data_IF_938047560024
#
_entry.id   IF_938047560024
#
_cell.length_a   1.000
_cell.length_b   1.000
_cell.length_c   1.000
_cell.angle_alpha   90.00
_cell.angle_beta   90.00
_cell.angle_gamma   90.00
#
_symmetry.space_group_name_H-M   'P 1'
#
loop_
_entity.id
_entity.type
_entity.pdbx_description
1 polymer ?
#
# COMPACT_ATOMS: atom_id res chain seq x y z
N UNK A 1 -5.15 33.81 46.50
CA UNK A 1 -4.21 32.62 45.71
C UNK A 1 -5.26 31.90 44.68
N UNK A 2 -4.52 32.82 43.32
CA UNK A 2 -5.21 32.72 42.01
C UNK A 2 -4.47 31.47 41.32
N UNK A 3 -5.24 30.78 41.23
CA UNK A 3 -4.87 28.84 40.29
C UNK A 3 -5.38 29.57 39.42
N UNK A 4 -4.02 29.22 37.73
CA UNK A 4 -3.93 29.89 36.93
C UNK A 4 -4.48 28.10 36.14
N UNK A 5 -5.32 28.26 35.46
CA UNK A 5 -6.63 27.60 34.74
C UNK A 5 -6.07 26.78 33.84
N UNK A 6 -4.97 26.81 33.22
CA UNK A 6 -3.60 26.59 32.33
C UNK A 6 -2.75 25.26 32.45
N UNK A 7 -3.03 24.82 33.98
CA UNK A 7 -2.36 23.53 33.68
C UNK A 7 -2.77 22.25 33.87
N UNK A 8 -4.06 22.35 33.45
CA UNK A 8 -4.86 21.11 32.87
C UNK A 8 -4.76 20.51 31.88
N UNK A 9 -4.63 20.79 30.53
CA UNK A 9 -4.75 20.80 29.21
C UNK A 9 -3.28 20.45 28.76
N UNK A 10 -2.17 19.09 29.28
CA UNK A 10 -2.26 18.34 28.38
C UNK A 10 -2.48 17.32 28.28
N UNK A 11 -2.34 18.29 26.80
CA UNK A 11 -3.49 17.12 26.02
C UNK A 11 -2.72 15.96 25.37
N UNK A 12 -3.33 14.84 26.43
CA UNK A 12 -2.69 13.42 25.91
C UNK A 12 -2.62 13.31 24.35
N UNK A 13 -1.15 13.00 23.79
CA UNK A 13 -0.49 12.82 23.01
C UNK A 13 -0.88 11.15 22.50
N UNK A 14 -1.99 11.20 22.20
CA UNK A 14 -2.42 9.87 21.93
C UNK A 14 -1.66 8.85 21.54
N UNK A 15 -0.63 7.89 21.42
CA UNK A 15 0.57 7.51 20.86
C UNK A 15 -0.09 6.69 19.55
N UNK A 16 0.45 7.17 18.48
CA UNK A 16 0.13 6.90 17.45
C UNK A 16 -0.07 5.00 17.37
N UNK A 17 -0.66 4.28 17.24
CA UNK A 17 -0.87 3.32 17.29
C UNK A 17 -0.64 2.73 15.71
N UNK A 18 0.91 2.27 16.24
CA UNK A 18 1.65 1.88 14.51
C UNK A 18 0.54 0.46 14.49
N UNK A 19 0.30 -0.08 13.55
CA UNK A 19 0.06 -1.51 13.58
C UNK A 19 1.25 -1.93 12.66
N UNK A 20 1.17 -3.23 12.67
CA UNK A 20 2.33 -4.23 12.18
C UNK A 20 2.72 -4.06 11.02
N UNK A 21 1.24 -4.03 10.35
CA UNK A 21 1.57 -3.69 8.84
C UNK A 21 2.21 -2.46 8.42
N UNK A 22 2.22 -1.48 9.28
CA UNK A 22 2.41 -0.05 8.79
C UNK A 22 4.02 0.43 8.87
N UNK A 23 5.15 -0.62 9.82
CA UNK A 23 6.21 -0.76 9.75
C UNK A 23 6.82 -1.45 8.26
N UNK A 24 5.98 -2.05 7.38
CA UNK A 24 6.48 -1.95 5.88
C UNK A 24 6.38 -1.08 5.07
N UNK A 25 5.43 0.50 5.59
CA UNK A 25 5.59 1.14 4.59
C UNK A 25 6.50 2.39 4.82
N UNK A 26 7.14 3.33 4.48
CA UNK A 26 7.95 4.04 4.40
C UNK A 26 8.32 4.84 3.02
N UNK A 27 8.09 6.19 3.50
CA UNK A 27 8.27 7.24 2.61
C UNK A 27 9.61 7.07 1.66
N UNK A 28 10.74 6.62 2.19
CA UNK A 28 12.08 6.29 1.32
C UNK A 28 11.93 5.50 0.15
N UNK A 29 11.13 4.12 1.12
CA UNK A 29 10.72 3.43 -0.17
C UNK A 29 10.05 3.88 -1.28
N UNK A 30 10.41 3.37 -2.67
CA UNK A 30 10.06 3.60 -3.85
C UNK A 30 8.95 2.75 -4.52
N UNK A 31 7.37 2.34 -5.19
CA UNK A 31 6.76 1.43 -5.16
C UNK A 31 6.17 1.40 -6.27
N UNK A 32 6.03 -0.03 -7.18
CA UNK A 32 5.38 -0.46 -8.59
C UNK A 32 3.83 -0.65 -8.43
N UNK A 33 2.84 -0.12 -8.41
CA UNK A 33 1.55 -0.68 -8.18
C UNK A 33 1.54 -1.20 -9.31
N UNK A 34 1.08 -2.38 -9.26
CA UNK A 34 0.63 -3.40 -10.53
C UNK A 34 -0.68 -3.37 -10.60
N UNK A 35 -1.75 -3.00 -11.64
CA UNK A 35 -2.97 -3.35 -11.96
C UNK A 35 -3.64 -3.42 -13.37
N UNK A 36 -4.42 -3.13 -13.89
CA UNK A 36 -4.90 -2.95 -15.13
C UNK A 36 -5.70 -1.82 -15.58
N UNK A 37 -6.25 -1.66 -16.86
CA UNK A 37 -7.20 -0.61 -16.80
C UNK A 37 -8.40 -0.31 -16.33
N UNK A 38 -8.44 -1.68 -16.13
CA UNK A 38 -10.02 -1.42 -15.31
C UNK A 38 -9.96 -1.18 -14.11
N UNK A 39 -8.96 -1.86 -13.29
CA UNK A 39 -8.68 -1.07 -11.70
C UNK A 39 -8.41 0.36 -11.83
N UNK A 40 -7.19 0.65 -12.77
CA UNK A 40 -6.98 1.78 -12.57
C UNK A 40 -8.08 3.14 -12.84
N UNK A 41 -8.61 2.84 -14.57
CA UNK A 41 -9.94 3.93 -14.94
C UNK A 41 -11.44 4.03 -13.46
N UNK A 42 -11.62 2.92 -13.37
CA UNK A 42 -12.78 2.77 -12.66
C UNK A 42 -12.88 2.61 -10.83
N UNK A 43 -11.39 3.62 -11.00
CA UNK A 43 -10.75 4.18 -9.88
C UNK A 43 -11.26 2.60 -8.64
N UNK A 44 -10.58 1.32 -8.46
CA UNK A 44 -10.92 0.64 -8.03
C UNK A 44 -9.52 -0.27 -7.50
N UNK A 45 -9.12 -0.79 -6.80
CA UNK A 45 -8.55 -1.38 -5.20
C UNK A 45 -6.82 -0.63 -5.92
N UNK A 46 -6.40 -0.85 -7.14
CA UNK A 46 -4.98 -0.60 -7.47
C UNK A 46 -4.84 0.93 -7.62
N UNK A 47 -6.21 1.78 -8.35
CA UNK A 47 -6.23 2.84 -8.38
C UNK A 47 -6.35 4.06 -6.29
N UNK A 48 -6.74 3.00 -5.76
CA UNK A 48 -7.01 3.18 -4.25
C UNK A 48 -5.81 3.49 -3.69
N UNK A 49 -4.80 2.18 -4.14
CA UNK A 49 -3.29 2.30 -3.45
C UNK A 49 -2.34 2.82 -3.85
N UNK A 50 -2.53 3.10 -5.27
CA UNK A 50 -1.46 3.91 -6.25
C UNK A 50 -1.65 5.52 -5.55
N UNK A 51 -3.09 5.60 -5.41
CA UNK A 51 -3.30 7.36 -4.81
C UNK A 51 -2.90 7.29 -3.17
N UNK A 52 -3.18 6.35 -2.19
CA UNK A 52 -3.74 6.35 -1.33
C UNK A 52 -2.04 6.56 -0.68
N UNK A 53 -0.61 5.44 -1.55
CA UNK A 53 0.60 5.97 -1.67
C UNK A 53 0.92 7.17 -2.09
N UNK A 54 0.57 8.10 -2.64
CA UNK A 54 1.26 9.27 -3.11
C UNK A 54 0.59 10.08 -2.20
N UNK A 55 -0.44 10.08 -1.54
CA UNK A 55 -1.00 11.10 -0.52
C UNK A 55 -0.37 10.58 1.01
N UNK A 56 0.34 9.61 1.43
CA UNK A 56 1.31 9.01 2.00
C UNK A 56 2.73 9.97 1.91
N UNK A 57 2.73 10.59 0.67
CA UNK A 57 4.25 10.95 0.36
C UNK A 57 5.05 10.16 -0.10
N UNK A 58 4.72 8.86 -0.84
CA UNK A 58 6.11 8.12 -1.04
C UNK A 58 5.81 8.22 -3.06
N UNK A 59 7.15 8.18 -3.34
CA UNK A 59 7.32 7.80 -5.29
C UNK A 59 6.55 6.10 -5.50
N UNK A 60 5.45 6.09 -6.11
CA UNK A 60 4.58 5.55 -6.55
C UNK A 60 4.64 5.48 -7.99
N UNK A 61 4.96 4.47 -8.70
CA UNK A 61 4.88 3.98 -9.91
C UNK A 61 3.56 2.96 -10.33
N UNK A 62 2.55 3.82 -11.30
CA UNK A 62 1.74 2.69 -12.01
C UNK A 62 1.97 1.78 -12.71
N UNK A 63 1.67 0.59 -12.80
CA UNK A 63 2.04 -0.31 -13.69
C UNK A 63 1.02 -0.94 -14.40
N UNK A 64 0.48 -1.41 -15.68
CA UNK A 64 -0.50 -1.66 -16.41
C UNK A 64 0.02 -2.32 -17.63
N UNK A 65 -0.34 -3.53 -18.56
CA UNK A 65 0.12 -3.47 -19.86
C UNK A 65 -0.93 -3.00 -20.84
N UNK A 66 -2.10 -2.41 -20.24
CA UNK A 66 -3.23 -2.13 -20.93
C UNK A 66 -3.73 -0.85 -20.90
N UNK A 67 -2.86 -0.08 -20.21
CA UNK A 67 -3.27 1.41 -20.16
C UNK A 67 -1.81 2.08 -20.04
N UNK A 68 -2.08 3.35 -21.02
CA UNK A 68 -0.77 4.56 -21.32
C UNK A 68 -0.85 5.62 -19.96
N UNK A 69 -1.75 5.97 -19.56
CA UNK A 69 -2.09 6.91 -18.56
C UNK A 69 -3.05 7.05 -17.29
N UNK A 70 -2.68 7.58 -16.48
CA UNK A 70 -3.86 8.18 -15.37
C UNK A 70 -3.70 9.31 -14.82
N UNK A 71 -4.97 9.64 -14.40
CA UNK A 71 -5.07 11.35 -13.97
C UNK A 71 -3.75 12.06 -14.49
N UNK A 72 -3.07 12.14 -15.56
CA UNK A 72 -1.93 13.12 -16.12
C UNK A 72 -0.93 11.86 -15.60
N UNK A 73 -0.74 10.87 -14.60
CA UNK A 73 0.76 9.96 -14.68
C UNK A 73 0.77 9.41 -15.72
N UNK A 74 1.88 9.01 -16.29
CA UNK A 74 2.42 7.70 -17.04
C UNK A 74 2.04 6.31 -16.39
N UNK A 75 1.71 5.64 -17.23
CA UNK A 75 1.74 4.32 -16.43
C UNK A 75 2.97 3.55 -17.09
N UNK A 76 3.66 2.32 -16.43
CA UNK A 76 4.59 2.02 -17.20
C UNK A 76 4.39 0.66 -17.40
N UNK A 77 4.47 0.13 -18.61
CA UNK A 77 3.99 -1.18 -19.41
C UNK A 77 4.55 -2.58 -18.44
N UNK A 78 5.13 -2.72 -18.16
CA UNK A 78 6.18 -4.20 -16.75
C UNK A 78 6.84 -2.99 -16.30
N UNK A 79 7.98 -4.37 -15.38
CA UNK A 79 8.50 -3.44 -13.92
C UNK A 79 9.53 -3.61 -14.51
N UNK A 80 10.18 -3.98 -16.07
CA UNK A 80 11.62 -3.56 -16.48
C UNK A 80 11.77 -2.37 -16.95
N UNK A 81 10.74 -1.63 -17.34
CA UNK A 81 10.93 -0.57 -17.26
C UNK A 81 11.37 0.50 -15.93
N UNK A 82 10.76 0.08 -15.14
CA UNK A 82 11.19 0.33 -13.59
C UNK A 82 12.32 -0.10 -13.02
N UNK A 83 13.50 -0.58 -13.97
CA UNK A 83 14.56 -1.35 -13.02
C UNK A 83 15.22 -0.42 -12.02
N UNK A 84 15.93 -0.73 -11.19
CA UNK A 84 16.67 0.11 -10.79
C UNK A 84 15.75 1.93 -10.00
N UNK A 85 14.64 1.56 -9.96
CA UNK A 85 14.09 2.78 -9.85
C UNK A 85 12.83 2.57 -8.68
N UNK A 86 12.59 1.20 -8.33
CA UNK A 86 11.70 1.04 -7.45
C UNK A 86 12.49 -0.23 -6.74
N UNK A 87 11.74 -0.26 -4.83
CA UNK A 87 12.24 -1.17 -4.17
C UNK A 87 10.83 -1.91 -3.48
N UNK A 88 9.89 -1.58 -3.98
CA UNK A 88 8.70 -2.45 -3.53
C UNK A 88 7.62 -2.71 -5.18
N UNK A 89 7.41 -4.02 -4.93
CA UNK A 89 6.20 -4.00 -5.94
C UNK A 89 5.07 -4.60 -4.92
N UNK A 90 3.76 -3.52 -5.26
CA UNK A 90 2.49 -4.11 -4.56
C UNK A 90 1.33 -4.42 -5.82
N UNK A 91 1.52 -6.15 -5.99
CA UNK A 91 0.24 -6.80 -7.22
C UNK A 91 -1.49 -6.52 -7.10
N UNK A 92 -1.88 -5.76 -7.44
CA UNK A 92 -3.04 -5.47 -6.82
C UNK A 92 -4.09 -6.07 -7.90
N UNK A 93 -3.57 -7.28 -8.82
CA UNK A 93 -4.83 -8.58 -9.78
C UNK A 93 -4.70 -9.79 -9.24
N UNK A 94 -5.78 -10.33 -9.13
CA UNK A 94 -5.43 -11.73 -8.95
C UNK A 94 -4.50 -12.68 -9.32
N UNK A 95 -4.18 -13.63 -8.44
CA UNK A 95 -2.97 -14.23 -8.64
C UNK A 95 -2.97 -15.13 -10.24
N UNK A 96 -3.69 -15.47 -10.59
CA UNK A 96 -3.75 -16.23 -11.91
C UNK A 96 -3.78 -15.22 -13.25
N UNK A 97 -3.42 -13.75 -12.99
CA UNK A 97 -2.96 -12.84 -13.91
C UNK A 97 -1.64 -12.41 -13.50
N UNK A 98 -0.66 -12.69 -12.47
CA UNK A 98 0.48 -12.72 -11.78
C UNK A 98 1.77 -13.56 -11.96
N UNK A 99 1.21 -14.64 -13.10
CA UNK A 99 2.16 -15.84 -13.24
C UNK A 99 3.59 -15.27 -13.23
N UNK A 100 3.89 -14.65 -13.89
CA UNK A 100 5.49 -14.23 -14.25
C UNK A 100 5.87 -12.72 -12.89
N UNK A 101 5.03 -12.93 -11.73
CA UNK A 101 5.43 -11.85 -10.83
C UNK A 101 6.50 -11.65 -10.12
N UNK A 102 7.37 -12.72 -9.26
CA UNK A 102 8.11 -13.31 -9.08
C UNK A 102 9.48 -13.00 -9.68
N UNK A 103 9.06 -13.71 -11.06
CA UNK A 103 10.44 -13.82 -11.81
C UNK A 103 10.68 -11.85 -12.69
N UNK A 104 9.47 -11.44 -13.09
CA UNK A 104 9.40 -9.92 -13.05
C UNK A 104 10.04 -8.75 -12.31
N UNK A 105 9.73 -9.32 -10.51
CA UNK A 105 10.37 -8.92 -9.77
C UNK A 105 11.77 -9.01 -9.28
N UNK A 106 12.36 -9.84 -9.33
CA UNK A 106 13.60 -10.27 -9.55
C UNK A 106 14.49 -10.22 -10.98
N UNK A 107 13.72 -9.89 -12.27
CA UNK A 107 14.92 -9.05 -13.05
C UNK A 107 14.78 -7.94 -12.70
N UNK A 108 13.56 -7.02 -12.48
CA UNK A 108 13.63 -5.54 -12.20
C UNK A 108 14.78 -5.57 -11.28
N UNK A 109 15.00 -6.59 -10.39
CA UNK A 109 16.15 -5.85 -9.09
C UNK A 109 15.59 -5.56 -7.41
N UNK A 110 14.54 -6.23 -7.86
CA UNK A 110 13.44 -5.27 -6.50
C UNK A 110 13.45 -6.63 -5.87
N UNK A 111 13.68 -6.62 -4.24
CA UNK A 111 14.10 -7.52 -3.42
C UNK A 111 12.77 -7.43 -2.50
N UNK A 112 11.30 -6.73 -2.43
CA UNK A 112 10.45 -6.81 -1.82
C UNK A 112 8.91 -7.01 -2.29
N UNK A 113 8.21 -7.77 -2.09
CA UNK A 113 6.99 -7.94 -2.32
C UNK A 113 5.97 -7.89 -1.41
N UNK A 114 4.64 -6.46 -1.66
CA UNK A 114 3.97 -6.22 -0.96
C UNK A 114 2.81 -6.65 -1.38
N UNK A 115 2.10 -8.33 -1.14
CA UNK A 115 0.98 -8.40 -1.19
C UNK A 115 -0.24 -8.46 -1.00
N UNK A 116 -1.23 -7.69 -1.43
CA UNK A 116 -2.29 -7.46 -1.41
C UNK A 116 -3.20 -8.39 -0.78
N UNK A 117 -4.42 -8.50 0.57
CA UNK A 117 -5.46 -10.11 1.15
C UNK A 117 -4.98 -10.88 -0.22
N UNK A 118 -5.59 -10.50 -1.28
CA UNK A 118 -6.56 -11.37 -2.19
C UNK A 118 -5.01 -11.98 -3.05
N UNK A 119 -4.17 -11.20 -3.37
CA UNK A 119 -2.65 -11.41 -4.35
C UNK A 119 -1.90 -12.43 -3.59
N UNK A 120 -2.05 -12.95 -2.90
CA UNK A 120 -0.99 -13.68 -2.08
C UNK A 120 -1.38 -14.98 -1.87
N UNK A 121 -0.25 -15.77 -2.55
CA UNK A 121 -0.43 -17.61 -2.52
C UNK A 121 0.46 -18.61 -1.52
N UNK A 122 0.20 -19.82 -1.24
CA UNK A 122 1.57 -20.20 -0.46
C UNK A 122 2.41 -20.55 -1.90
N UNK A 123 2.35 -20.37 -3.18
CA UNK A 123 3.07 -20.53 -4.18
C UNK A 123 3.74 -19.63 -4.61
N UNK A 124 3.09 -18.24 -4.38
CA UNK A 124 3.87 -17.09 -4.40
C UNK A 124 5.10 -17.08 -3.11
N UNK A 125 4.32 -17.39 -2.15
CA UNK A 125 5.77 -17.28 -0.79
C UNK A 125 6.46 -17.94 -1.49
N UNK A 126 6.70 -19.64 -1.54
CA UNK A 126 7.71 -20.41 -1.86
C UNK A 126 9.01 -20.03 -3.19
N UNK A 127 8.27 -19.20 -4.32
CA UNK A 127 8.68 -18.64 -4.99
C UNK A 127 9.66 -17.35 -4.99
N UNK A 128 9.04 -16.14 -3.90
CA UNK A 128 9.87 -15.36 -3.23
C UNK A 128 11.32 -15.68 -2.25
N UNK A 129 11.03 -16.94 -1.48
CA UNK A 129 11.48 -17.26 -0.58
C UNK A 129 12.75 -17.87 -1.51
N UNK A 130 12.74 -18.41 -2.74
CA UNK A 130 13.47 -19.37 -3.72
C UNK A 130 14.34 -17.78 -3.69
N UNK A 131 13.54 -17.10 -4.20
CA UNK A 131 14.54 -15.72 -5.04
C UNK A 131 15.16 -14.72 -3.99
N UNK A 132 15.05 -14.91 -2.74
CA UNK A 132 15.17 -13.97 -1.86
C UNK A 132 14.57 -13.04 -1.70
N UNK A 133 13.06 -12.81 -2.17
CA UNK A 133 11.78 -11.45 -2.04
C UNK A 133 11.84 -11.48 -0.87
N UNK A 134 11.66 -10.18 -0.30
CA UNK A 134 11.06 -10.32 1.23
C UNK A 134 9.76 -9.66 0.68
N UNK A 135 8.30 -10.75 1.60
CA UNK A 135 7.11 -10.87 1.55
C UNK A 135 6.35 -9.96 2.37
N UNK A 136 5.77 -9.23 2.22
CA UNK A 136 4.78 -8.40 2.82
C UNK A 136 3.58 -8.49 3.06
N UNK A 137 2.43 -8.79 3.62
CA UNK A 137 1.17 -9.48 3.75
C UNK A 137 0.34 -8.27 4.06
N UNK A 138 -0.63 -7.93 3.18
CA UNK A 138 -1.95 -6.98 3.99
C UNK A 138 -2.21 -5.99 3.20
N UNK A 139 -3.02 -5.53 2.97
CA UNK A 139 -3.83 -4.44 2.10
C UNK A 139 -3.19 -2.84 3.10
N UNK A 140 -2.05 -2.12 1.81
CA UNK A 140 -1.55 -0.89 2.01
C UNK A 140 -2.74 0.13 2.40
N UNK A 141 -4.37 -0.05 1.66
CA UNK A 141 -5.33 1.46 2.44
C UNK A 141 -5.55 0.59 4.07
N UNK A 142 -4.96 -0.24 4.48
CA UNK A 142 -4.68 -0.37 6.35
C UNK A 142 -4.32 0.75 6.90
N UNK A 143 -3.66 1.85 6.20
CA UNK A 143 -2.47 2.58 6.46
C UNK A 143 -3.13 4.21 6.92
N UNK A 144 -4.11 3.66 6.21
CA UNK A 144 -5.17 5.27 5.70
C UNK A 144 -6.30 5.53 7.44
N UNK A 145 -5.70 6.54 7.83
CA UNK A 145 -6.23 7.25 9.11
C UNK A 145 -7.90 7.46 8.40
N UNK A 146 -9.00 7.26 9.04
CA UNK A 146 -9.96 7.70 8.93
C UNK A 146 -10.49 8.70 9.54
N UNK A 147 -10.84 9.81 9.81
CA UNK A 147 -11.74 10.71 10.38
C UNK A 147 -12.67 10.62 11.19
N UNK A 148 -13.87 9.67 10.90
CA UNK A 148 -14.51 9.38 11.66
C UNK A 148 -14.94 7.94 11.64
N UNK A 149 -14.90 6.83 12.81
CA UNK A 149 -15.08 5.57 13.05
C UNK A 149 -16.48 5.54 12.37
N UNK A 150 -17.19 5.84 12.77
CA UNK A 150 -18.67 5.49 12.06
C UNK A 150 -18.56 5.34 10.14
N UNK A 151 -17.86 5.67 9.75
CA UNK A 151 -17.81 5.46 8.53
C UNK A 151 -16.66 4.60 8.22
N UNK A 152 -15.88 4.10 8.68
CA UNK A 152 -14.95 3.55 8.53
C UNK A 152 -14.93 1.96 7.83
N UNK A 153 -16.02 1.26 8.68
CA UNK A 153 -16.42 -0.21 7.56
C UNK A 153 -16.96 0.06 6.81
N UNK A 154 -17.27 1.37 6.00
CA UNK A 154 -18.01 1.41 4.87
C UNK A 154 -16.73 1.39 3.44
N UNK A 155 -15.40 1.45 4.13
CA UNK A 155 -14.10 1.47 3.19
C UNK A 155 -13.76 0.13 2.47
N UNK A 156 -13.69 -0.76 1.76
CA UNK A 156 -13.43 -1.62 1.22
C UNK A 156 -12.04 -2.42 2.11
N UNK A 157 -11.15 -1.44 2.54
CA UNK A 157 -10.57 -2.00 3.36
C UNK A 157 -10.86 -2.41 4.89
N UNK A 158 -11.83 -2.07 5.04
CA UNK A 158 -12.23 -2.74 6.57
C UNK A 158 -12.85 -4.24 6.48
N UNK A 159 -13.44 -4.20 5.08
CA UNK A 159 -13.78 -5.81 4.68
C UNK A 159 -12.89 -6.90 4.40
N UNK A 160 -11.38 -6.00 3.67
CA UNK A 160 -10.49 -7.02 3.65
C UNK A 160 -9.45 -7.54 4.48
N UNK A 161 -10.26 -8.30 5.82
CA UNK A 161 -8.80 -8.47 6.79
C UNK A 161 -9.01 -7.74 7.81
N UNK A 162 -9.51 -6.35 7.81
CA UNK A 162 -9.44 -5.26 8.50
C UNK A 162 -10.43 -6.05 10.15
N UNK A 163 -11.11 -6.79 10.10
CA UNK A 163 -12.21 -7.59 11.29
C UNK A 163 -11.23 -7.28 12.34
N UNK A 164 -10.26 -7.25 12.89
CA UNK A 164 -9.47 -7.66 14.01
C UNK A 164 -8.53 -6.88 14.62
N UNK A 165 -8.39 -5.70 13.82
CA UNK A 165 -7.36 -4.45 13.67
C UNK A 165 -8.66 -3.08 14.03
N UNK A 166 -8.09 -2.56 14.91
CA UNK A 166 -8.69 -1.08 15.13
C UNK A 166 -8.33 -0.13 13.70
N UNK A 167 -9.36 0.19 13.20
CA UNK A 167 -9.26 1.38 11.91
C UNK A 167 -8.66 2.35 12.48
N UNK A 168 -7.22 2.86 11.78
CA UNK A 168 -6.61 4.23 12.61
C UNK A 168 -7.95 5.55 12.68
N UNK A 169 -7.92 6.53 13.34
CA UNK A 169 -8.64 7.59 13.48
C UNK A 169 -8.01 8.68 12.97
N UNK A 170 -6.96 8.78 12.65
CA UNK A 170 -6.40 9.70 12.02
C UNK A 170 -5.25 9.36 10.21
N UNK A 171 -5.35 10.32 9.69
CA UNK A 171 -4.23 9.58 8.62
C UNK A 171 -2.67 10.09 9.15
N UNK A 172 -1.76 9.47 8.80
CA UNK A 172 -0.74 9.39 8.87
C UNK A 172 -0.15 10.90 8.63
N UNK A 173 0.17 11.87 9.26
CA UNK A 173 1.01 13.24 8.53
C UNK A 173 1.53 12.66 7.45
N UNK A 174 1.47 13.91 6.49
CA UNK A 174 2.37 14.07 5.32
C UNK A 174 4.17 14.21 6.36
N UNK A 175 4.91 13.63 6.27
CA UNK A 175 6.59 13.77 6.44
C UNK A 175 7.39 14.25 5.65
#
# INVERSE_FOLDING_TARGET
MYRDPREGDLAMVREKKIYPLAEGLTTVDTYAVIGDAQKFQKHKHAWKVWRALKEFGCVVYPVAEDLKRIDGSKIYLNLTELKDKVNVVVPCLLPERLKSLVSDTALAGVHKIWFQEQTWTQEFQQQCDSAGIKVIRGCVLRHKVYPSISLCYLKPCYWHGLRDAKVPMKRFGRY
#
